data_IF_023622588613
#
_entry.id   IF_023622588613
#
_cell.length_a   1.000
_cell.length_b   1.000
_cell.length_c   1.000
_cell.angle_alpha   90.00
_cell.angle_beta   90.00
_cell.angle_gamma   90.00
#
_symmetry.space_group_name_H-M   'P 1'
#
loop_
_entity.id
_entity.type
_entity.pdbx_description
1 polymer ?
#
# COMPACT_ATOMS: atom_id res chain seq x y z
N UNK A 1 6.41 10.24 3.13
CA UNK A 1 5.23 10.62 4.06
C UNK A 1 4.18 9.68 5.08
N UNK A 2 5.37 8.97 5.83
CA UNK A 2 4.77 7.58 5.97
C UNK A 2 4.18 7.89 7.56
N UNK A 3 4.81 8.89 8.22
CA UNK A 3 4.35 8.98 9.50
C UNK A 3 2.66 9.87 9.40
N UNK A 4 2.67 10.45 8.60
CA UNK A 4 1.23 11.13 8.69
C UNK A 4 0.31 10.30 8.03
N UNK A 5 0.39 9.34 6.92
CA UNK A 5 -0.64 8.36 6.71
C UNK A 5 -0.49 6.46 8.09
N UNK A 6 0.64 7.27 8.70
CA UNK A 6 0.58 6.05 9.77
C UNK A 6 -0.31 6.58 11.25
N UNK A 7 -0.59 8.09 11.15
CA UNK A 7 -1.40 8.60 12.44
C UNK A 7 -2.53 8.35 11.98
N UNK A 8 -2.73 8.65 10.56
CA UNK A 8 -4.42 8.50 9.94
C UNK A 8 -4.81 7.21 9.77
N UNK A 9 -3.98 6.48 10.11
CA UNK A 9 -4.49 5.01 9.55
C UNK A 9 -4.74 4.18 11.31
N UNK A 10 -3.65 4.69 12.09
CA UNK A 10 -4.32 4.43 13.47
C UNK A 10 -5.45 5.21 13.86
N UNK A 11 -5.55 6.31 13.82
CA UNK A 11 -6.92 6.99 13.61
C UNK A 11 -8.36 6.17 13.21
N UNK A 12 -7.87 5.27 11.88
CA UNK A 12 -8.99 4.38 11.52
C UNK A 12 -8.99 3.19 12.13
N UNK A 13 -8.45 2.92 13.01
CA UNK A 13 -8.64 1.69 14.60
C UNK A 13 -7.60 0.22 13.69
N UNK A 14 -6.40 1.15 12.67
CA UNK A 14 -5.39 0.04 12.13
C UNK A 14 -4.16 -0.24 13.44
N UNK A 15 -3.97 -1.37 13.67
CA UNK A 15 -3.03 -1.89 14.47
C UNK A 15 -1.77 -2.00 13.59
N UNK A 16 -0.54 -1.67 14.39
CA UNK A 16 0.60 -1.65 13.70
C UNK A 16 1.09 -2.74 14.27
N UNK A 17 2.01 -3.97 13.59
CA UNK A 17 2.74 -4.70 14.76
C UNK A 17 4.61 -4.45 14.16
N UNK A 18 4.70 -3.36 13.33
CA UNK A 18 6.62 -3.15 13.17
C UNK A 18 6.39 -1.79 12.57
N UNK A 19 6.87 -0.68 12.95
CA UNK A 19 7.73 0.28 12.40
C UNK A 19 8.29 0.96 11.07
N UNK A 20 7.80 -0.17 10.99
CA UNK A 20 8.71 -0.13 8.99
C UNK A 20 7.51 0.77 7.90
N UNK A 21 7.84 1.64 7.07
CA UNK A 21 7.20 2.24 6.03
C UNK A 21 6.60 1.15 5.10
N UNK A 22 7.09 0.12 4.72
CA UNK A 22 6.24 -0.72 4.28
C UNK A 22 5.15 -1.22 4.93
N UNK A 23 4.66 -1.53 5.86
CA UNK A 23 3.21 -1.82 7.05
C UNK A 23 2.53 -0.58 6.45
N UNK A 24 2.96 0.39 6.55
CA UNK A 24 1.83 1.93 6.02
C UNK A 24 1.30 1.51 4.85
N UNK A 25 2.28 1.11 3.97
CA UNK A 25 1.94 1.18 2.84
C UNK A 25 0.69 0.06 2.14
N UNK A 26 0.84 -1.38 3.26
CA UNK A 26 -0.07 -2.26 3.47
C UNK A 26 -1.57 -1.59 4.07
N UNK A 27 -0.89 -0.85 4.67
CA UNK A 27 -2.65 -0.61 5.38
C UNK A 27 -3.17 0.83 4.33
N UNK A 28 -2.18 1.55 4.05
CA UNK A 28 -3.10 2.01 3.01
C UNK A 28 -3.43 1.53 1.78
N UNK A 29 -3.34 0.29 1.70
CA UNK A 29 -4.05 -0.73 0.11
C UNK A 29 -5.05 -1.18 0.79
N UNK A 30 -5.00 -1.50 1.92
CA UNK A 30 -6.58 -2.57 2.84
C UNK A 30 -7.04 -1.18 2.36
N UNK A 31 -6.75 0.22 3.13
CA UNK A 31 -8.37 0.74 3.53
C UNK A 31 -9.09 1.27 2.25
N UNK A 32 -8.26 1.23 0.74
CA UNK A 32 -8.78 1.50 -0.47
C UNK A 32 -9.34 -0.12 -0.75
N UNK A 33 -8.94 -1.07 -0.81
CA UNK A 33 -9.81 -2.11 -0.73
C UNK A 33 -11.27 -2.06 0.40
N UNK A 34 -10.89 -2.04 1.25
CA UNK A 34 -12.70 -1.69 2.03
C UNK A 34 -13.43 -0.85 1.33
N UNK A 35 -12.68 0.18 0.65
CA UNK A 35 -13.35 1.61 0.31
C UNK A 35 -13.81 0.77 -0.90
N UNK A 36 -14.17 -0.20 -1.82
CA UNK A 36 -14.63 -1.26 -2.43
C UNK A 36 -13.68 -1.33 -4.10
N UNK A 37 -12.59 -0.60 -3.82
CA UNK A 37 -11.61 -0.55 -5.03
C UNK A 37 -11.30 -1.87 -4.98
N UNK A 38 -10.65 -2.64 -6.53
CA UNK A 38 -9.89 -3.85 -6.98
C UNK A 38 -8.58 -3.54 -6.57
N UNK A 39 -7.85 -4.28 -6.56
CA UNK A 39 -6.10 -4.40 -5.92
C UNK A 39 -5.51 -3.62 -6.75
N UNK A 40 -5.49 -3.26 -8.20
CA UNK A 40 -4.92 -2.61 -9.28
C UNK A 40 -5.18 -1.04 -9.02
N UNK A 41 -6.71 -0.90 -8.44
CA UNK A 41 -7.03 0.37 -8.29
C UNK A 41 -6.60 0.97 -6.89
N UNK A 42 -6.92 -0.27 -6.03
CA UNK A 42 -6.23 0.18 -4.59
C UNK A 42 -4.52 0.73 -4.63
N UNK A 43 -3.89 -0.30 -5.06
CA UNK A 43 -2.28 -0.01 -5.51
C UNK A 43 -2.01 1.36 -6.14
N UNK A 44 -2.87 1.62 -7.59
CA UNK A 44 -2.49 3.08 -7.70
C UNK A 44 -3.31 4.07 -7.02
N UNK A 45 -4.17 4.39 -6.52
CA UNK A 45 -4.59 5.22 -5.57
C UNK A 45 -3.36 5.29 -4.20
N UNK A 46 -2.88 4.61 -4.13
CA UNK A 46 -2.04 4.40 -2.14
C UNK A 46 -0.73 5.02 -3.66
N UNK A 47 -0.45 4.53 -4.43
CA UNK A 47 1.11 5.68 -4.96
C UNK A 47 0.53 6.70 -5.38
N UNK A 48 -0.22 6.61 -5.89
CA UNK A 48 -0.64 8.89 -5.90
C UNK A 48 -0.52 9.46 -4.20
N UNK A 49 -0.70 8.72 -3.18
CA UNK A 49 -0.55 9.37 -1.95
C UNK A 49 0.81 9.48 -1.39
N UNK A 50 1.48 8.40 -1.92
CA UNK A 50 2.88 8.19 -1.45
C UNK A 50 3.90 8.92 -1.94
N UNK A 51 4.78 10.09 -1.33
CA UNK A 51 6.02 10.58 -1.48
C UNK A 51 7.25 9.54 -1.50
N UNK A 52 8.03 10.01 -2.91
CA UNK A 52 9.45 9.27 -2.84
C UNK A 52 9.58 8.57 -3.62
N UNK A 53 10.58 7.38 -3.20
CA UNK A 53 10.75 6.22 -4.32
C UNK A 53 11.28 5.07 -3.33
N UNK A 54 10.04 4.39 -4.40
CA UNK A 54 9.61 2.99 -4.01
C UNK A 54 9.62 2.15 -5.37
N UNK A 55 9.32 1.21 -4.90
CA UNK A 55 9.37 -0.17 -5.78
C UNK A 55 8.68 -1.45 -4.63
N UNK A 56 7.44 -2.00 -5.15
CA UNK A 56 6.82 -2.99 -4.53
C UNK A 56 5.56 -4.10 -5.42
N UNK A 57 5.98 -5.45 -4.32
CA UNK A 57 4.79 -5.83 -5.16
C UNK A 57 3.29 -6.51 -4.13
N UNK A 58 2.59 -6.52 -4.88
CA UNK A 58 1.37 -6.73 -3.49
C UNK A 58 0.56 -7.97 -4.60
N UNK A 59 -0.06 -8.53 -3.55
CA UNK A 59 -0.51 -9.73 -3.73
C UNK A 59 -1.92 -9.70 -2.50
N UNK A 60 -3.17 -9.93 -2.96
CA UNK A 60 -4.23 -10.13 -1.96
C UNK A 60 -5.14 -11.77 -2.11
N UNK A 61 -5.16 -12.21 -1.08
CA UNK A 61 -5.70 -13.62 -0.39
C UNK A 61 -6.59 -13.88 -1.03
N UNK A 62 -7.86 -12.77 -1.04
CA UNK A 62 -9.15 -12.73 -1.77
C UNK A 62 -8.88 -13.11 -3.90
N UNK A 63 -8.05 -12.66 -4.33
CA UNK A 63 -7.49 -13.36 -5.37
C UNK A 63 -6.25 -13.38 -5.78
N UNK A 64 -6.67 -15.01 -5.14
CA UNK A 64 -4.85 -16.01 -5.73
C UNK A 64 -4.91 -15.95 -6.88
N UNK A 65 -3.51 -15.70 -7.31
CA UNK A 65 -2.50 -15.67 -8.80
C UNK A 65 -2.77 -14.52 -9.36
N UNK A 66 -3.22 -13.23 -8.70
CA UNK A 66 -2.50 -11.65 -9.25
C UNK A 66 -1.59 -11.00 -8.25
N UNK A 67 -1.01 -10.80 -9.08
CA UNK A 67 0.10 -9.73 -8.36
C UNK A 67 0.05 -9.00 -9.23
N UNK A 68 0.65 -7.36 -8.43
CA UNK A 68 0.41 -6.14 -8.53
C UNK A 68 1.56 -5.74 -8.13
N UNK A 69 2.31 -5.28 -9.31
CA UNK A 69 3.93 -4.22 -9.15
C UNK A 69 3.60 -2.79 -9.56
N UNK A 70 4.01 -2.17 -8.85
CA UNK A 70 4.30 -0.57 -8.90
C UNK A 70 5.77 -0.44 -8.21
N UNK A 71 6.13 0.52 -9.18
CA UNK A 71 7.25 1.42 -8.86
C UNK A 71 7.08 2.77 -9.40
N UNK A 72 7.43 3.82 -8.42
CA UNK A 72 7.95 5.39 -8.51
C UNK A 72 9.73 5.24 -8.10
N UNK A 73 10.53 5.94 -9.27
CA UNK A 73 11.79 6.12 -8.97
C UNK A 73 12.65 4.84 -9.43
N UNK A 74 13.91 4.42 -8.57
CA UNK A 74 14.41 3.63 -9.00
C UNK A 74 14.20 2.06 -10.06
N UNK A 75 14.82 1.49 -10.95
CA UNK A 75 14.32 0.23 -11.43
C UNK A 75 13.82 -0.83 -10.77
N UNK A 76 12.81 -1.69 -10.92
CA UNK A 76 12.17 -2.70 -10.44
C UNK A 76 12.57 -3.80 -11.20
N UNK A 77 13.30 -4.97 -11.01
CA UNK A 77 13.58 -6.49 -11.48
C UNK A 77 12.60 -7.39 -11.17
N UNK A 78 11.68 -7.82 -11.84
CA UNK A 78 10.45 -9.04 -11.46
C UNK A 78 11.32 -10.29 -11.77
#
# INVERSE_FOLDING_TARGET
NHETLRDAQRAAGLSFTSETDTEVVVHQVYLHLQQGLDLVDAVRATMAELHGSFALAVVHAGEPGRLVAARQGPPLLL
#
